data_IF_973745709249
#
_entry.id   IF_973745709249
#
_cell.length_a   1.000
_cell.length_b   1.000
_cell.length_c   1.000
_cell.angle_alpha   90.00
_cell.angle_beta   90.00
_cell.angle_gamma   90.00
#
_symmetry.space_group_name_H-M   'P 1'
#
loop_
_entity.id
_entity.type
_entity.pdbx_description
1 polymer ?
#
# COMPACT_ATOMS: atom_id res chain seq x y z
N UNK A 1 -6.58 12.19 -12.64
CA UNK A 1 -6.88 11.23 -13.29
C UNK A 1 -7.58 10.24 -12.45
N UNK A 2 -9.13 10.39 -13.10
CA UNK A 2 -10.40 9.76 -12.27
C UNK A 2 -10.64 8.09 -13.24
N UNK A 3 -9.60 7.39 -13.43
CA UNK A 3 -9.77 5.81 -13.54
C UNK A 3 -10.56 5.49 -12.28
N UNK A 4 -12.07 4.73 -12.56
CA UNK A 4 -12.36 3.87 -11.51
C UNK A 4 -12.14 2.52 -11.89
N UNK A 5 -12.05 1.57 -10.64
CA UNK A 5 -11.96 0.29 -11.42
C UNK A 5 -13.45 0.06 -11.37
N UNK A 6 -13.20 -0.83 -13.09
CA UNK A 6 -14.33 -1.03 -13.25
C UNK A 6 -14.11 -2.66 -13.45
N UNK A 7 -15.18 -3.34 -12.58
CA UNK A 7 -15.16 -5.13 -13.01
C UNK A 7 -15.74 -5.94 -13.66
N UNK A 8 -16.97 -4.60 -14.62
CA UNK A 8 -17.26 -4.85 -15.66
C UNK A 8 -16.27 -4.85 -17.01
N UNK A 9 -15.25 -3.58 -17.18
CA UNK A 9 -14.34 -3.75 -18.30
C UNK A 9 -13.81 -4.97 -17.72
N UNK A 10 -13.13 -5.22 -17.01
CA UNK A 10 -11.97 -6.27 -16.34
C UNK A 10 -12.41 -7.57 -16.94
N UNK A 11 -13.90 -8.01 -17.00
CA UNK A 11 -14.22 -8.86 -17.71
C UNK A 11 -14.23 -9.17 -18.52
N UNK A 12 -14.90 -7.92 -19.61
CA UNK A 12 -14.22 -8.02 -21.17
C UNK A 12 -13.07 -7.98 -21.77
N UNK A 13 -11.96 -7.27 -20.68
CA UNK A 13 -10.39 -7.09 -21.28
C UNK A 13 -10.05 -7.70 -20.37
N UNK A 14 -10.01 -9.23 -20.01
CA UNK A 14 -9.21 -10.19 -19.18
C UNK A 14 -8.42 -9.90 -18.62
N UNK A 15 -8.59 -9.08 -17.54
CA UNK A 15 -8.31 -8.68 -16.21
C UNK A 15 -7.82 -7.18 -16.49
N UNK A 16 -7.72 -6.22 -17.67
CA UNK A 16 -6.99 -4.84 -18.00
C UNK A 16 -7.75 -4.10 -17.23
N UNK A 17 -9.08 -4.32 -16.64
CA UNK A 17 -10.01 -3.01 -15.95
C UNK A 17 -9.80 -3.00 -14.69
N UNK A 18 -8.06 -3.31 -14.06
CA UNK A 18 -7.68 -2.80 -13.03
C UNK A 18 -6.39 -1.97 -13.23
N UNK A 19 -6.68 -0.84 -14.18
CA UNK A 19 -5.81 -0.42 -14.51
C UNK A 19 -4.88 0.68 -13.67
N UNK A 20 -5.66 1.47 -12.22
CA UNK A 20 -5.12 1.79 -11.48
C UNK A 20 -4.07 0.96 -10.51
N UNK A 21 -4.24 -0.42 -10.39
CA UNK A 21 -3.17 -1.41 -10.24
C UNK A 21 -1.78 -1.54 -10.53
N UNK A 22 -2.07 -1.94 -11.97
CA UNK A 22 -1.37 -1.88 -12.94
C UNK A 22 -0.11 -0.92 -13.52
N UNK A 23 -1.34 0.87 -13.36
CA UNK A 23 -0.04 1.80 -13.64
C UNK A 23 0.39 1.54 -12.36
N UNK A 24 -0.02 1.70 -11.46
CA UNK A 24 0.87 2.07 -9.87
C UNK A 24 2.25 1.08 -10.31
N UNK A 25 2.13 -0.56 -10.56
CA UNK A 25 2.84 -1.04 -10.15
C UNK A 25 3.18 -2.25 -11.27
N UNK A 26 3.98 -1.85 -12.08
CA UNK A 26 4.21 -2.46 -13.54
C UNK A 26 4.73 -3.22 -13.94
N UNK A 27 5.71 -3.87 -12.57
CA UNK A 27 6.23 -4.79 -12.40
C UNK A 27 5.34 -5.90 -11.66
N UNK A 28 4.55 -5.75 -10.92
CA UNK A 28 3.40 -6.95 -10.25
C UNK A 28 3.21 -7.60 -11.25
N UNK A 29 3.07 -9.11 -11.24
CA UNK A 29 2.78 -9.72 -12.37
C UNK A 29 1.13 -9.82 -12.52
N UNK A 30 0.31 -9.55 -11.59
CA UNK A 30 -1.05 -9.55 -11.36
C UNK A 30 -1.54 -8.00 -11.86
N UNK A 31 -2.50 -8.20 -12.12
CA UNK A 31 -3.21 -7.12 -12.41
C UNK A 31 -4.28 -6.56 -11.23
N UNK A 32 -4.68 -7.67 -10.19
CA UNK A 32 -5.59 -7.10 -9.65
C UNK A 32 -5.17 -7.43 -7.83
N UNK A 33 -5.12 -6.55 -7.06
CA UNK A 33 -4.37 -7.11 -5.57
C UNK A 33 -5.28 -8.08 -5.15
N UNK A 34 -6.19 -8.10 -4.70
CA UNK A 34 -7.39 -9.25 -3.98
C UNK A 34 -7.11 -10.46 -4.89
N UNK A 35 -7.25 -11.53 -4.16
CA UNK A 35 -6.94 -13.46 -5.05
C UNK A 35 -8.45 -13.23 -5.30
N UNK A 36 -9.78 -12.74 -4.94
CA UNK A 36 -11.02 -12.57 -5.66
C UNK A 36 -11.22 -11.69 -7.06
N UNK A 37 -10.00 -10.58 -7.38
CA UNK A 37 -10.15 -10.38 -8.36
C UNK A 37 -10.17 -10.70 -9.67
N UNK A 38 -10.91 -11.03 -10.26
CA UNK A 38 -11.28 -12.01 -11.65
C UNK A 38 -9.45 -11.34 -12.54
N UNK A 39 -8.62 -12.17 -12.91
CA UNK A 39 -7.79 -11.91 -13.26
C UNK A 39 -6.90 -13.20 -14.00
N UNK A 40 -8.09 -13.57 -15.05
CA UNK A 40 -7.42 -14.73 -15.93
C UNK A 40 -6.05 -14.68 -16.47
N UNK A 41 -5.58 -13.28 -16.42
CA UNK A 41 -3.70 -13.04 -16.32
C UNK A 41 -2.63 -13.77 -15.90
N UNK A 42 -3.36 -13.59 -14.37
CA UNK A 42 -2.49 -13.75 -12.99
C UNK A 42 -3.18 -15.24 -13.20
N UNK A 43 -3.64 -16.09 -13.37
CA UNK A 43 -4.46 -16.97 -12.89
C UNK A 43 -3.15 -18.30 -14.01
N UNK A 44 -3.14 -17.76 -15.76
CA UNK A 44 -2.81 -18.43 -16.97
C UNK A 44 -0.98 -18.29 -16.25
N UNK A 45 -0.69 -17.13 -15.27
CA UNK A 45 1.44 -16.96 -15.40
C UNK A 45 1.32 -18.02 -13.89
N UNK A 46 0.02 -17.96 -13.26
CA UNK A 46 0.96 -19.11 -11.97
C UNK A 46 0.24 -20.66 -12.55
N UNK A 47 -0.38 -21.09 -12.46
CA UNK A 47 -0.80 -22.20 -14.04
C UNK A 47 1.07 -22.54 -14.57
N UNK A 48 1.37 -21.34 -15.20
CA UNK A 48 2.59 -21.71 -16.25
C UNK A 48 4.00 -21.75 -15.21
N UNK A 49 3.49 -21.16 -14.32
CA UNK A 49 4.73 -21.22 -12.84
C UNK A 49 4.75 -22.79 -12.14
N UNK A 50 3.40 -23.48 -11.99
CA UNK A 50 3.21 -24.81 -11.65
C UNK A 50 3.58 -25.45 -12.39
N UNK A 51 3.51 -25.46 -13.50
CA UNK A 51 3.99 -26.34 -14.59
C UNK A 51 5.36 -26.07 -15.30
N UNK A 52 5.93 -25.30 -14.33
CA UNK A 52 7.68 -24.91 -14.79
C UNK A 52 7.95 -24.60 -16.52
N UNK A 53 7.11 -23.31 -16.66
CA UNK A 53 7.03 -22.58 -18.17
C UNK A 53 7.47 -21.18 -17.78
N UNK A 54 7.15 -21.09 -16.61
CA UNK A 54 7.42 -19.78 -16.23
C UNK A 54 8.69 -20.00 -14.53
N UNK A 55 9.34 -18.78 -14.32
CA UNK A 55 9.66 -18.41 -13.01
C UNK A 55 10.34 -17.00 -12.69
N UNK A 56 10.40 -16.83 -11.55
CA UNK A 56 10.72 -15.66 -11.28
C UNK A 56 9.58 -14.39 -10.79
N UNK A 57 8.26 -15.13 -10.74
CA UNK A 57 7.44 -14.22 -10.47
C UNK A 57 7.71 -12.83 -9.43
N UNK A 58 7.68 -11.42 -10.04
CA UNK A 58 7.42 -10.78 -9.62
C UNK A 58 6.21 -9.68 -8.73
N UNK A 59 6.18 -9.50 -7.36
CA UNK A 59 5.11 -9.09 -6.47
C UNK A 59 5.57 -8.19 -5.76
N UNK A 60 4.88 -7.03 -5.87
CA UNK A 60 5.50 -5.51 -4.84
C UNK A 60 4.43 -6.03 -3.41
N UNK A 61 5.47 -5.70 -2.63
CA UNK A 61 5.48 -5.80 -1.38
C UNK A 61 4.38 -4.88 -0.90
N UNK A 62 3.92 -4.97 0.12
CA UNK A 62 2.93 -4.76 0.83
C UNK A 62 3.17 -3.02 1.36
N UNK A 63 4.47 -2.80 1.95
CA UNK A 63 5.04 -1.56 2.44
C UNK A 63 5.07 -0.96 0.93
N UNK A 64 5.28 -1.29 0.31
CA UNK A 64 5.50 -0.56 -1.34
C UNK A 64 3.99 0.07 -1.41
N UNK A 65 3.13 -0.51 -1.67
CA UNK A 65 1.84 -0.07 -1.85
C UNK A 65 0.99 0.67 -0.96
N UNK A 66 1.62 0.21 0.55
CA UNK A 66 1.16 1.86 1.35
C UNK A 66 1.22 2.75 1.42
N UNK A 67 2.96 2.71 1.11
CA UNK A 67 3.66 4.53 0.72
C UNK A 67 3.03 5.13 -0.36
N UNK A 68 2.19 4.46 -1.25
CA UNK A 68 1.76 5.39 -2.31
C UNK A 68 0.24 5.40 -2.05
N UNK A 69 -0.47 4.91 -0.49
CA UNK A 69 -1.57 5.21 0.11
C UNK A 69 -1.15 6.18 0.68
N UNK A 70 -0.27 6.42 1.50
CA UNK A 70 0.03 7.40 2.29
C UNK A 70 0.76 8.92 1.48
N UNK A 71 0.68 8.82 0.67
CA UNK A 71 1.42 9.80 -0.32
C UNK A 71 0.18 10.33 -1.03
N UNK A 72 -1.00 9.29 -1.59
CA UNK A 72 -2.70 9.57 -1.91
C UNK A 72 -2.89 10.78 -1.03
N UNK A 73 -3.04 10.16 0.33
CA UNK A 73 -3.63 10.22 1.28
C UNK A 73 -3.10 12.21 1.95
N UNK A 74 -1.90 12.22 1.78
CA UNK A 74 -0.97 13.17 1.89
C UNK A 74 -1.77 14.51 1.31
N UNK A 75 -1.04 14.18 0.04
CA UNK A 75 -2.17 14.69 -1.19
C UNK A 75 -3.48 15.45 -0.96
N UNK A 76 -4.36 14.62 -0.32
CA UNK A 76 -5.60 14.96 0.37
C UNK A 76 -5.80 16.21 1.55
N UNK A 77 -4.96 15.82 2.06
CA UNK A 77 -5.22 16.50 3.15
C UNK A 77 -4.36 18.26 3.10
N UNK A 78 -3.27 18.00 1.93
CA UNK A 78 -2.67 19.63 1.52
C UNK A 78 -3.62 20.02 0.62
N UNK A 79 -4.76 19.34 -0.36
CA UNK A 79 -5.77 19.69 -1.18
C UNK A 79 -7.05 20.66 -0.02
N UNK A 80 -7.00 20.09 1.43
CA UNK A 80 -7.88 20.52 1.78
C UNK A 80 -7.36 21.32 2.89
N UNK A 81 -6.23 21.90 3.37
CA UNK A 81 -5.37 22.84 4.12
C UNK A 81 -5.72 24.02 3.20
N UNK A 82 -5.60 23.92 1.80
CA UNK A 82 -5.63 24.96 1.26
C UNK A 82 -6.69 25.81 0.93
N UNK A 83 -7.54 25.14 1.41
CA UNK A 83 -9.02 25.76 1.55
C UNK A 83 -9.05 27.00 2.63
N UNK A 84 -8.50 26.86 3.92
CA UNK A 84 -8.38 27.50 5.46
C UNK A 84 -7.54 28.81 5.37
N UNK A 85 -8.10 29.57 6.46
CA UNK A 85 -7.35 30.72 6.18
C UNK A 85 -5.88 30.01 7.01
N UNK A 86 -4.54 30.75 6.74
CA UNK A 86 -3.20 30.15 6.90
C UNK A 86 -3.01 30.22 8.44
N UNK A 87 -3.40 30.87 9.02
CA UNK A 87 -3.57 30.22 10.76
C UNK A 87 -3.50 29.15 11.13
N UNK A 88 -4.99 29.00 10.80
CA UNK A 88 -5.57 27.51 10.96
C UNK A 88 -5.03 26.62 10.47
N UNK A 89 -4.89 26.82 8.81
CA UNK A 89 -3.89 25.57 8.05
C UNK A 89 -2.28 25.50 8.61
N UNK A 90 -1.78 26.58 9.35
CA UNK A 90 -0.49 26.12 9.68
C UNK A 90 -0.16 24.94 10.85
N UNK A 91 -1.28 25.31 12.05
CA UNK A 91 -1.39 24.42 12.47
C UNK A 91 -1.60 22.69 12.39
N UNK A 92 -2.36 23.20 11.85
CA UNK A 92 -3.31 21.45 11.19
C UNK A 92 -2.13 21.02 10.11
N UNK A 93 -1.28 22.01 9.39
CA UNK A 93 0.08 21.35 8.87
C UNK A 93 0.92 20.75 9.50
N UNK A 94 1.33 21.36 10.49
CA UNK A 94 2.36 21.03 11.31
C UNK A 94 1.95 19.36 11.93
N UNK A 95 0.38 19.41 12.87
CA UNK A 95 -0.22 17.72 12.79
C UNK A 95 -0.16 16.89 11.94
N UNK A 96 -0.65 17.15 11.05
CA UNK A 96 -0.73 16.26 9.23
C UNK A 96 0.63 15.91 9.45
N UNK A 97 2.06 16.81 8.97
CA UNK A 97 2.83 16.54 8.94
C UNK A 97 3.95 15.16 9.84
N UNK A 98 3.44 15.73 11.54
CA UNK A 98 3.92 14.94 12.35
C UNK A 98 3.45 13.61 12.24
N UNK A 99 2.37 13.12 11.88
CA UNK A 99 1.81 11.72 11.80
C UNK A 99 1.92 11.28 10.54
N UNK A 100 2.32 12.19 9.71
CA UNK A 100 3.23 11.51 8.04
C UNK A 100 4.08 10.83 8.47
N UNK A 101 4.76 11.32 9.47
CA UNK A 101 6.52 10.96 9.55
C UNK A 101 6.17 9.96 10.76
N UNK A 102 5.37 9.51 11.13
CA UNK A 102 5.08 8.61 11.91
C UNK A 102 5.35 7.81 11.29
N UNK A 103 4.01 7.62 10.98
CA UNK A 103 3.51 6.63 10.00
C UNK A 103 4.69 6.01 8.55
N UNK A 104 5.59 6.83 8.03
CA UNK A 104 6.20 6.64 7.97
C UNK A 104 7.78 5.81 8.21
N UNK A 105 8.16 6.33 9.32
CA UNK A 105 9.12 5.56 10.39
C UNK A 105 8.61 4.43 10.02
N UNK A 106 7.23 3.90 10.78
CA UNK A 106 6.66 2.74 10.91
C UNK A 106 6.62 1.46 9.99
N UNK A 107 6.55 2.56 8.56
CA UNK A 107 6.09 1.53 7.56
C UNK A 107 8.03 1.29 6.88
N UNK A 108 8.46 1.97 7.07
CA UNK A 108 10.23 1.96 7.11
C UNK A 108 10.16 0.68 7.89
N UNK A 109 10.36 0.75 8.87
CA UNK A 109 10.54 -0.19 10.11
C UNK A 109 10.19 -1.65 9.58
N UNK A 110 8.67 -1.71 8.74
CA UNK A 110 7.84 -2.66 8.94
C UNK A 110 8.85 -3.69 7.49
N UNK A 111 8.96 -2.77 6.73
CA UNK A 111 9.58 -2.77 5.16
C UNK A 111 10.56 -3.40 5.67
N UNK A 112 12.11 -3.21 6.82
CA UNK A 112 12.98 -3.49 7.08
C UNK A 112 12.82 -5.15 7.50
N UNK A 113 12.10 -5.20 8.41
CA UNK A 113 11.68 -6.52 9.00
C UNK A 113 11.42 -7.13 8.39
N UNK A 114 10.34 -7.41 7.04
CA UNK A 114 9.93 -7.75 6.25
C UNK A 114 11.00 -8.22 5.42
N UNK A 115 12.09 -7.68 4.77
CA UNK A 115 12.96 -8.38 4.01
C UNK A 115 13.82 -9.07 4.70
N UNK A 116 14.28 -8.87 5.68
CA UNK A 116 15.06 -9.33 6.81
C UNK A 116 13.88 -10.94 7.31
N UNK A 117 12.72 -11.02 7.36
CA UNK A 117 11.91 -12.11 6.98
C UNK A 117 11.86 -13.23 6.39
N UNK A 118 12.21 -12.46 4.92
CA UNK A 118 12.36 -12.99 3.56
C UNK A 118 13.42 -13.59 3.40
N UNK A 119 14.89 -12.93 3.74
CA UNK A 119 16.19 -13.47 3.33
C UNK A 119 16.07 -14.70 4.46
N UNK A 120 15.70 -14.69 5.70
CA UNK A 120 15.30 -16.04 6.61
C UNK A 120 14.80 -16.83 5.69
N UNK A 121 13.99 -16.91 5.52
CA UNK A 121 13.25 -17.94 4.90
C UNK A 121 13.70 -18.41 3.79
N UNK A 122 14.65 -17.87 3.00
CA UNK A 122 15.22 -18.61 1.27
C UNK A 122 16.79 -19.16 2.15
N UNK A 123 17.07 -18.74 3.24
CA UNK A 123 18.74 -19.65 4.27
C UNK A 123 17.75 -20.51 4.92
N UNK A 124 16.51 -20.64 5.22
CA UNK A 124 16.21 -21.14 6.29
C UNK A 124 16.25 -21.42 7.87
N UNK A 125 16.77 -19.68 7.93
CA UNK A 125 16.96 -20.01 9.64
C UNK A 125 15.99 -18.76 10.03
N UNK A 126 14.69 -18.92 10.04
CA UNK A 126 13.93 -18.28 10.72
C UNK A 126 13.53 -18.70 11.99
N UNK A 127 13.99 -17.56 12.74
CA UNK A 127 13.46 -17.58 14.31
C UNK A 127 11.94 -17.19 14.83
N UNK A 128 11.79 -17.50 16.19
CA UNK A 128 10.61 -16.73 16.42
C UNK A 128 10.54 -15.48 17.01
N UNK A 129 11.67 -15.04 17.35
CA UNK A 129 11.84 -13.44 17.44
C UNK A 129 11.70 -12.71 15.93
N UNK A 130 12.64 -13.37 14.90
CA UNK A 130 12.07 -12.61 14.05
C UNK A 130 10.39 -12.38 13.54
N UNK A 131 9.83 -13.58 13.68
CA UNK A 131 8.01 -13.34 13.01
C UNK A 131 7.47 -12.01 14.79
N UNK A 132 8.32 -12.55 15.70
CA UNK A 132 7.71 -11.54 16.82
C UNK A 132 8.01 -10.14 16.32
N UNK A 133 9.24 -9.69 15.95
CA UNK A 133 9.31 -8.48 15.37
C UNK A 133 8.82 -8.01 14.13
N UNK A 134 8.53 -9.08 13.26
CA UNK A 134 7.72 -8.54 11.89
C UNK A 134 6.54 -8.48 12.08
N UNK A 135 5.72 -9.00 13.32
CA UNK A 135 4.57 -8.67 14.22
C UNK A 135 4.46 -7.35 14.50
N UNK A 136 5.55 -7.11 15.36
CA UNK A 136 5.03 -6.07 15.79
C UNK A 136 5.26 -4.73 15.07
N UNK A 137 6.69 -4.38 14.18
CA UNK A 137 6.72 -3.43 13.58
C UNK A 137 5.09 -3.08 12.09
N UNK A 138 4.65 -4.50 11.97
CA UNK A 138 2.90 -4.08 10.93
C UNK A 138 2.43 -3.49 12.39
N UNK A 139 2.33 -4.42 13.45
CA UNK A 139 1.07 -3.67 14.15
C UNK A 139 1.00 -1.97 14.48
N UNK A 140 2.22 -1.69 15.09
CA UNK A 140 2.80 -0.43 15.23
C UNK A 140 2.42 0.37 14.04
N UNK A 141 2.78 -0.29 12.59
CA UNK A 141 2.50 0.77 11.68
C UNK A 141 1.08 1.24 11.50
N UNK A 142 0.28 0.32 11.87
CA UNK A 142 -1.35 -0.06 11.64
C UNK A 142 -1.97 0.59 12.87
N UNK A 143 -1.57 1.41 13.82
CA UNK A 143 -1.70 1.95 14.72
C UNK A 143 -1.75 3.22 14.46
N UNK A 144 -0.57 4.03 13.83
CA UNK A 144 -0.11 4.65 13.70
C UNK A 144 -0.84 5.45 12.06
N UNK A 145 -0.75 4.15 11.22
CA UNK A 145 -2.31 4.48 9.89
C UNK A 145 -3.52 4.94 10.57
N UNK A 146 -3.74 4.08 11.29
CA UNK A 146 -5.40 4.82 12.37
C UNK A 146 -5.37 6.02 12.46
N UNK A 147 -4.10 6.61 13.32
CA UNK A 147 -4.39 7.75 14.27
C UNK A 147 -4.58 8.83 13.05
N UNK A 148 -3.31 8.40 11.87
CA UNK A 148 -3.21 9.64 10.81
C UNK A 148 -4.54 9.39 9.78
N UNK A 149 -5.03 8.78 9.56
CA UNK A 149 -6.61 8.84 9.32
C UNK A 149 -7.57 8.98 10.07
N UNK A 150 -7.07 9.29 11.12
CA UNK A 150 -8.36 9.55 12.47
C UNK A 150 -8.27 11.37 12.29
N UNK A 151 -6.98 11.87 12.16
CA UNK A 151 -7.13 13.09 11.50
C UNK A 151 -8.20 13.91 10.24
N UNK A 152 -8.29 12.63 9.00
CA UNK A 152 -9.43 13.53 8.32
C UNK A 152 -10.71 13.80 9.14
N UNK A 153 -11.21 13.16 10.03
CA UNK A 153 -12.58 13.16 10.99
C UNK A 153 -12.41 14.13 12.05
N UNK A 154 -11.58 14.83 12.12
CA UNK A 154 -11.23 15.94 12.65
C UNK A 154 -10.38 17.07 12.57
N UNK A 155 -10.33 16.71 10.62
CA UNK A 155 -9.68 18.37 9.97
C UNK A 155 -11.49 19.33 10.24
N UNK A 156 -10.88 20.65 10.85
CA UNK A 156 -12.48 21.17 10.51
C UNK A 156 -13.08 21.04 9.00
N UNK A 157 -14.05 21.57 9.46
CA UNK A 157 -15.02 21.27 7.87
C UNK A 157 -14.74 22.92 7.10
N UNK A 158 -14.72 23.15 5.78
CA UNK A 158 -13.81 24.64 5.09
C UNK A 158 -15.51 25.50 5.09
N UNK A 159 -15.33 26.59 5.37
CA UNK A 159 -16.02 27.48 6.05
C UNK A 159 -16.62 28.15 4.30
#
# INVERSE_FOLDING_TARGET
>A
NTSKDSWICAYLTFGEGYHNFHHSFPADYRNGLRWYHFDPAKWAIWTGQRLGLTSNLKRTEAPIQWRKKLERQTEKYETSLSQFVPEVGADWNHRIESARQLVDEHLNRWSKNLREYQRACRNKEVTAALLRSLREARRAWRRAWKEFLALERALPLPA
#
